data_IF_793250915255
#
_entry.id   IF_793250915255
#
_cell.length_a   1.000
_cell.length_b   1.000
_cell.length_c   1.000
_cell.angle_alpha   90.00
_cell.angle_beta   90.00
_cell.angle_gamma   90.00
#
_symmetry.space_group_name_H-M   'P 1'
#
loop_
_entity.id
_entity.type
_entity.pdbx_description
1 polymer ?
#
# COMPACT_ATOMS: atom_id res chain seq x y z
N UNK A 1 28.15 102.03 10.71
CA UNK A 1 26.59 102.01 10.19
C UNK A 1 26.27 100.41 9.72
N UNK A 2 25.94 99.94 10.27
CA UNK A 2 24.67 98.89 10.42
C UNK A 2 24.10 98.52 9.31
N UNK A 3 23.70 97.31 9.62
CA UNK A 3 23.38 96.32 8.52
C UNK A 3 23.70 95.46 8.09
N UNK A 4 24.42 94.05 7.80
CA UNK A 4 23.27 92.84 8.38
C UNK A 4 24.18 91.75 8.77
N UNK A 5 24.50 91.38 9.50
CA UNK A 5 23.54 89.89 10.22
C UNK A 5 22.26 89.82 9.58
N UNK A 6 22.18 88.80 9.01
CA UNK A 6 21.41 88.12 8.94
C UNK A 6 21.51 86.26 8.03
N UNK A 7 21.88 85.20 9.09
CA UNK A 7 20.97 83.72 8.21
C UNK A 7 21.62 83.50 7.52
N UNK A 8 22.23 82.10 7.54
CA UNK A 8 22.33 80.67 7.28
C UNK A 8 23.03 79.40 7.79
N UNK A 9 23.36 79.39 8.86
CA UNK A 9 23.55 78.41 9.64
C UNK A 9 22.65 76.99 9.07
N UNK A 10 22.59 76.25 8.36
CA UNK A 10 22.19 75.31 7.99
C UNK A 10 22.97 74.11 9.30
N UNK A 11 22.24 73.60 9.86
CA UNK A 11 22.84 72.43 10.44
C UNK A 11 23.26 71.38 9.45
N UNK A 12 24.08 70.98 9.17
CA UNK A 12 24.33 69.40 8.41
C UNK A 12 24.06 68.59 9.35
N UNK A 13 23.08 68.01 9.20
CA UNK A 13 22.06 66.68 9.89
C UNK A 13 23.79 65.48 9.42
N UNK A 14 24.73 65.39 9.93
CA UNK A 14 25.70 64.10 9.53
C UNK A 14 25.01 63.04 10.01
N UNK A 15 23.91 62.41 9.73
CA UNK A 15 23.57 61.47 9.77
C UNK A 15 24.42 60.27 10.14
N UNK A 16 24.50 59.61 11.45
CA UNK A 16 25.50 58.83 11.90
C UNK A 16 24.78 57.73 11.03
N UNK A 17 26.10 56.94 10.48
CA UNK A 17 25.88 55.83 10.10
C UNK A 17 24.91 54.54 10.84
N UNK A 18 23.90 53.95 10.78
CA UNK A 18 23.39 53.35 11.46
C UNK A 18 24.43 52.05 11.34
N UNK A 19 24.77 51.46 11.85
CA UNK A 19 25.60 50.36 11.84
C UNK A 19 24.68 49.22 11.80
N UNK A 20 24.51 49.30 10.62
CA UNK A 20 23.73 47.81 10.26
C UNK A 20 24.67 46.38 10.50
N UNK A 21 24.43 45.60 11.10
CA UNK A 21 25.44 44.55 11.77
C UNK A 21 25.19 43.82 9.81
N UNK A 22 26.65 43.46 9.76
CA UNK A 22 27.36 42.81 8.11
C UNK A 22 26.10 41.89 8.14
N UNK A 23 25.26 41.55 7.31
CA UNK A 23 24.21 40.54 7.20
C UNK A 23 25.37 39.22 6.86
N UNK A 24 25.23 37.95 7.30
CA UNK A 24 25.54 37.24 7.06
C UNK A 24 25.58 36.71 5.37
N UNK A 25 26.38 36.01 4.92
CA UNK A 25 26.49 35.96 3.75
C UNK A 25 25.75 34.43 3.26
N UNK A 26 25.50 34.23 2.26
CA UNK A 26 24.57 32.96 1.64
C UNK A 26 23.10 32.99 1.64
N UNK A 27 22.93 32.20 0.23
CA UNK A 27 21.36 32.12 0.28
C UNK A 27 20.38 31.36 1.73
N UNK A 28 19.49 31.34 1.33
CA UNK A 28 18.53 31.14 2.73
C UNK A 28 17.68 30.00 1.97
N UNK A 29 17.85 28.48 2.20
CA UNK A 29 16.95 27.67 2.00
C UNK A 29 15.89 27.12 2.97
N UNK A 30 14.39 27.24 2.71
CA UNK A 30 13.24 27.14 2.94
C UNK A 30 12.87 25.93 3.09
N UNK A 31 13.10 24.68 3.57
CA UNK A 31 12.48 23.35 3.37
C UNK A 31 11.27 22.63 4.14
N UNK A 32 10.01 23.13 3.43
CA UNK A 32 8.52 22.77 4.04
C UNK A 32 8.50 21.22 4.82
N UNK A 33 8.67 21.54 6.01
CA UNK A 33 8.00 20.14 6.68
C UNK A 33 6.80 20.17 7.15
N UNK A 34 5.66 20.20 6.62
CA UNK A 34 4.41 20.63 6.53
C UNK A 34 3.19 19.10 5.92
N UNK A 35 3.76 17.72 6.56
CA UNK A 35 3.33 16.57 5.99
C UNK A 35 3.56 15.74 7.48
N UNK A 36 3.01 14.57 7.63
CA UNK A 36 3.41 13.28 9.03
C UNK A 36 4.59 12.78 8.44
N UNK A 37 5.30 12.53 9.23
CA UNK A 37 7.05 12.55 9.08
C UNK A 37 6.79 10.90 8.42
N UNK A 38 7.20 10.69 7.77
CA UNK A 38 7.23 9.29 6.62
C UNK A 38 7.92 9.40 5.86
N UNK A 39 8.94 7.96 5.84
CA UNK A 39 10.11 8.63 4.51
C UNK A 39 10.42 9.30 3.28
N UNK A 40 8.85 9.67 2.98
CA UNK A 40 7.95 10.28 1.68
C UNK A 40 8.92 12.03 1.72
N UNK A 41 8.65 11.84 3.15
CA UNK A 41 8.91 13.55 3.18
C UNK A 41 10.68 13.10 4.23
N UNK A 42 10.83 12.09 4.63
CA UNK A 42 12.47 11.89 4.92
C UNK A 42 13.22 12.63 3.42
N UNK A 43 12.89 11.60 2.16
CA UNK A 43 13.75 11.54 1.30
C UNK A 43 13.49 12.93 0.16
N UNK A 44 12.12 13.77 0.68
CA UNK A 44 11.91 15.48 0.16
C UNK A 44 13.41 15.85 0.70
N UNK A 45 13.36 15.80 2.58
CA UNK A 45 14.31 16.52 3.16
C UNK A 45 15.39 16.28 2.92
N UNK A 46 15.86 15.34 2.81
CA UNK A 46 17.38 14.58 2.42
C UNK A 46 17.44 15.05 0.93
N UNK A 47 17.29 15.43 -0.13
CA UNK A 47 17.29 15.99 -1.31
C UNK A 47 17.16 17.95 -1.18
N UNK A 48 16.29 18.25 0.00
CA UNK A 48 16.44 19.80 0.34
C UNK A 48 17.98 20.05 1.09
N UNK A 49 18.21 19.56 1.85
CA UNK A 49 19.55 19.31 2.37
C UNK A 49 21.28 19.09 1.12
N UNK A 50 20.63 18.08 0.64
CA UNK A 50 21.65 18.28 -0.54
C UNK A 50 21.76 19.44 -0.98
N UNK A 51 20.21 19.61 -1.94
CA UNK A 51 20.38 21.06 -2.53
C UNK A 51 20.97 22.25 -2.04
N UNK A 52 20.39 22.37 -0.84
CA UNK A 52 21.00 23.76 0.17
C UNK A 52 22.65 23.93 0.13
N UNK A 53 23.31 22.19 0.44
CA UNK A 53 24.53 22.26 0.53
C UNK A 53 25.51 21.98 -0.92
N UNK A 54 24.69 21.85 -2.07
CA UNK A 54 25.57 22.10 -3.66
C UNK A 54 25.57 23.51 -4.31
N UNK A 55 24.67 24.27 -3.28
CA UNK A 55 24.56 25.79 -3.79
C UNK A 55 25.34 26.49 -2.87
N UNK A 56 25.78 26.14 -1.49
CA UNK A 56 26.55 26.46 -0.99
C UNK A 56 25.69 27.42 -0.16
N UNK A 57 24.48 27.40 0.52
CA UNK A 57 22.90 27.69 1.48
C UNK A 57 24.30 28.53 2.42
N UNK A 58 23.55 29.63 3.16
CA UNK A 58 24.01 30.08 4.25
C UNK A 58 23.54 29.21 5.62
N UNK A 59 21.80 29.51 5.17
CA UNK A 59 21.37 28.83 6.14
C UNK A 59 20.17 27.80 5.21
N UNK A 60 19.76 27.06 6.49
CA UNK A 60 18.50 25.80 6.02
C UNK A 60 17.11 26.29 6.77
N UNK A 61 16.33 26.97 6.46
CA UNK A 61 15.18 27.19 7.33
C UNK A 61 14.16 25.58 7.33
N UNK A 62 13.76 24.77 8.22
CA UNK A 62 12.76 23.93 8.32
C UNK A 62 11.76 24.79 9.00
N UNK A 63 10.58 25.13 7.86
CA UNK A 63 8.94 25.67 7.72
C UNK A 63 8.48 24.38 8.60
N UNK A 64 8.54 24.24 9.59
CA UNK A 64 7.49 23.27 11.14
C UNK A 64 6.54 23.44 11.05
N UNK A 65 5.31 22.11 10.42
CA UNK A 65 3.71 22.25 10.36
C UNK A 65 3.55 20.97 10.43
N UNK A 66 3.61 20.27 11.50
CA UNK A 66 3.42 18.12 11.31
C UNK A 66 2.56 17.83 12.63
N UNK A 67 1.61 17.01 13.06
CA UNK A 67 1.57 16.44 13.75
C UNK A 67 2.18 14.97 14.27
N UNK A 68 3.10 15.08 13.54
CA UNK A 68 4.56 14.22 13.81
C UNK A 68 4.55 12.93 12.90
N UNK A 69 5.14 11.74 13.27
CA UNK A 69 4.89 10.44 12.33
C UNK A 69 5.94 9.33 13.08
N UNK A 70 6.54 8.68 12.06
CA UNK A 70 7.26 7.59 12.37
C UNK A 70 8.66 7.76 13.42
N UNK A 71 8.68 6.91 14.02
CA UNK A 71 9.92 7.42 15.51
C UNK A 71 11.15 6.58 14.37
N UNK A 72 11.57 5.89 13.61
CA UNK A 72 12.60 5.42 12.76
C UNK A 72 12.81 6.68 11.69
N UNK A 73 11.61 7.20 11.10
CA UNK A 73 11.97 8.65 10.47
C UNK A 73 12.28 9.67 10.83
N UNK A 74 12.08 10.24 11.86
CA UNK A 74 12.08 11.48 12.97
C UNK A 74 13.87 11.03 13.45
N UNK A 75 14.22 9.60 13.36
CA UNK A 75 15.44 9.59 14.06
C UNK A 75 16.15 9.78 13.16
N UNK A 76 16.29 9.19 11.83
CA UNK A 76 17.37 9.67 10.87
C UNK A 76 17.34 10.92 10.31
N UNK A 77 16.30 12.08 9.97
CA UNK A 77 16.09 13.17 9.81
C UNK A 77 16.54 14.12 10.96
N UNK A 78 16.69 13.64 12.50
CA UNK A 78 17.27 14.42 13.52
C UNK A 78 18.52 14.42 12.99
N UNK A 79 19.21 12.79 12.94
CA UNK A 79 20.49 12.77 12.10
C UNK A 79 20.98 13.97 11.23
N UNK A 80 20.04 13.58 10.30
CA UNK A 80 20.51 14.78 9.05
C UNK A 80 20.53 15.95 9.15
N UNK A 81 19.82 16.37 10.30
CA UNK A 81 19.71 18.11 10.66
C UNK A 81 20.70 18.47 11.36
N UNK A 82 20.81 17.28 12.93
CA UNK A 82 22.20 17.66 13.14
C UNK A 82 23.32 17.42 13.08
N UNK A 83 23.73 16.50 11.79
CA UNK A 83 25.10 16.72 11.69
C UNK A 83 24.91 17.78 10.28
N UNK A 84 23.81 18.70 10.06
CA UNK A 84 24.56 19.26 8.58
C UNK A 84 25.61 20.59 9.17
N UNK A 85 26.51 20.71 7.91
CA UNK A 85 27.42 21.56 7.74
C UNK A 85 26.82 22.81 7.30
N UNK A 86 25.65 22.89 7.28
CA UNK A 86 25.20 24.28 7.49
C UNK A 86 24.12 25.06 8.53
N UNK A 87 24.17 25.95 9.03
CA UNK A 87 23.53 26.03 10.20
C UNK A 87 21.92 26.25 9.81
N UNK A 88 21.01 25.12 10.56
CA UNK A 88 19.92 24.74 10.82
C UNK A 88 18.52 25.89 11.73
N UNK A 89 17.62 26.48 11.25
CA UNK A 89 16.24 27.04 12.09
C UNK A 89 15.35 26.15 11.91
N UNK A 90 14.82 25.38 12.93
CA UNK A 90 13.08 25.27 12.99
C UNK A 90 12.57 26.07 13.13
N UNK A 91 11.89 26.47 12.20
CA UNK A 91 10.44 27.88 11.87
C UNK A 91 9.36 26.93 12.38
N UNK A 92 8.62 26.69 13.33
CA UNK A 92 7.68 26.54 13.83
C UNK A 92 6.43 27.34 13.29
N UNK A 93 5.55 27.14 12.50
CA UNK A 93 4.65 27.95 11.81
C UNK A 93 3.43 27.34 12.79
N UNK A 94 3.42 26.41 12.61
CA UNK A 94 1.97 26.11 13.23
C UNK A 94 2.46 24.62 14.43
N UNK A 95 2.25 23.22 14.01
CA UNK A 95 2.43 22.18 15.09
C UNK A 95 3.88 21.88 14.84
N UNK A 96 4.69 21.93 15.50
CA UNK A 96 5.87 20.74 15.65
C UNK A 96 5.62 19.48 17.29
N UNK A 97 4.41 18.99 16.99
CA UNK A 97 3.69 17.85 17.09
C UNK A 97 4.84 16.81 17.23
N UNK A 98 4.73 15.40 18.57
CA UNK A 98 5.36 14.39 18.18
C UNK A 98 6.82 14.64 17.89
N UNK A 99 7.51 13.69 16.81
CA UNK A 99 8.45 13.40 15.91
C UNK A 99 8.23 14.84 15.60
N UNK A 100 7.84 15.76 14.79
CA UNK A 100 8.12 17.11 14.67
C UNK A 100 9.07 18.28 15.78
N UNK A 101 8.03 17.99 16.83
CA UNK A 101 9.23 18.20 18.19
C UNK A 101 10.85 17.37 18.43
N UNK A 102 11.15 16.39 17.72
CA UNK A 102 12.55 15.69 17.66
C UNK A 102 13.08 16.58 16.55
N UNK A 103 12.47 16.99 15.79
CA UNK A 103 12.94 17.14 14.45
C UNK A 103 13.51 19.05 15.07
N UNK A 104 12.53 19.52 15.47
CA UNK A 104 12.99 21.19 15.77
C UNK A 104 14.04 21.12 16.92
N UNK A 105 13.77 20.26 17.74
CA UNK A 105 15.44 19.88 18.79
C UNK A 105 16.44 19.38 18.38
N UNK A 106 16.64 18.74 17.20
CA UNK A 106 17.93 18.46 16.50
C UNK A 106 18.20 19.89 15.56
N UNK A 107 17.58 20.90 15.67
CA UNK A 107 17.99 22.36 15.07
C UNK A 107 19.03 23.02 15.91
N UNK A 108 19.69 24.05 15.30
CA UNK A 108 20.48 24.59 16.01
C UNK A 108 19.65 26.29 16.86
N UNK A 109 19.02 26.94 15.70
CA UNK A 109 17.76 27.38 16.59
C UNK A 109 15.73 26.86 16.20
N UNK A 110 15.26 27.17 17.49
CA UNK A 110 13.88 27.13 17.40
C UNK A 110 13.46 28.85 17.38
N UNK A 111 12.85 28.83 16.39
CA UNK A 111 11.60 30.21 15.94
C UNK A 111 10.32 29.24 16.21
N UNK A 112 9.66 30.59 16.87
CA UNK A 112 8.11 29.85 16.45
C UNK A 112 6.88 30.94 16.11
N UNK A 113 6.05 31.02 15.37
CA UNK A 113 5.04 31.75 14.70
C UNK A 113 3.82 31.80 16.31
N UNK A 114 3.41 33.12 16.36
CA UNK A 114 2.64 33.47 17.83
C UNK A 114 1.22 32.51 17.52
N UNK A 115 1.08 31.56 18.34
CA UNK A 115 -0.38 30.84 18.25
C UNK A 115 0.01 29.16 17.71
N UNK A 116 1.37 28.85 17.82
CA UNK A 116 2.31 27.26 17.40
C UNK A 116 2.55 26.71 18.27
N UNK A 117 3.04 25.85 18.26
CA UNK A 117 3.36 24.70 19.55
C UNK A 117 4.44 23.79 19.22
N UNK A 118 4.86 23.62 20.37
CA UNK A 118 5.99 22.19 20.54
C UNK A 118 5.49 21.43 21.72
N UNK A 119 6.07 19.80 21.67
CA UNK A 119 5.61 18.48 22.55
C UNK A 119 4.68 17.89 21.91
N UNK A 120 4.09 17.67 22.59
CA UNK A 120 3.49 15.98 22.71
C UNK A 120 3.47 14.98 21.94
N UNK A 121 4.64 14.76 22.80
CA UNK A 121 5.74 13.46 21.72
C UNK A 121 6.06 12.42 22.69
N UNK A 122 4.97 11.94 23.08
CA UNK A 122 4.19 10.33 23.63
C UNK A 122 3.82 9.59 22.45
N UNK A 123 4.77 8.53 22.38
CA UNK A 123 4.68 7.35 21.29
C UNK A 123 3.28 7.11 21.30
N UNK A 124 2.48 6.63 20.27
CA UNK A 124 1.21 5.84 19.70
C UNK A 124 1.60 4.64 18.95
N UNK A 125 0.73 3.40 18.96
CA UNK A 125 0.97 2.52 17.83
C UNK A 125 -0.20 3.20 16.85
N UNK A 126 -0.06 2.20 15.89
CA UNK A 126 -0.79 1.95 14.49
C UNK A 126 -2.87 2.16 14.95
N UNK A 127 -3.11 1.71 16.13
CA UNK A 127 -4.16 1.62 16.87
C UNK A 127 -5.04 3.12 17.14
N UNK A 128 -3.75 4.24 17.60
CA UNK A 128 -3.30 5.38 18.42
C UNK A 128 -3.63 5.27 19.78
N UNK A 129 -3.05 4.03 20.08
CA UNK A 129 -2.97 4.17 21.57
C UNK A 129 -1.30 4.09 21.82
N UNK A 130 -1.81 4.91 23.09
CA UNK A 130 -0.29 4.91 23.87
C UNK A 130 0.90 3.69 24.33
N UNK A 131 1.94 4.00 23.53
CA UNK A 131 3.03 2.62 24.01
C UNK A 131 3.29 2.77 25.60
N UNK A 132 3.02 1.73 26.23
CA UNK A 132 3.40 1.83 27.67
C UNK A 132 5.16 1.02 27.79
N UNK A 133 5.03 0.50 26.34
CA UNK A 133 6.37 -0.20 26.78
C UNK A 133 7.69 0.27 27.54
N UNK A 134 8.41 0.03 28.23
CA UNK A 134 9.43 0.29 29.23
C UNK A 134 10.38 1.12 28.25
N UNK A 135 10.71 -0.16 27.11
CA UNK A 135 11.95 0.00 26.95
C UNK A 135 11.92 1.20 25.31
N UNK A 136 11.04 0.91 25.36
CA UNK A 136 10.51 2.07 23.94
C UNK A 136 10.14 3.38 24.44
N UNK A 137 9.57 3.18 25.83
CA UNK A 137 9.72 4.57 26.19
C UNK A 137 10.62 5.08 26.41
N UNK A 138 11.90 4.68 27.37
CA UNK A 138 13.29 5.17 27.69
C UNK A 138 14.10 5.32 26.49
N UNK A 139 13.70 4.83 25.71
CA UNK A 139 14.70 5.06 24.80
C UNK A 139 14.42 6.07 23.66
N UNK A 140 12.95 6.77 23.42
CA UNK A 140 12.44 7.50 22.84
C UNK A 140 13.05 8.70 23.69
N UNK A 141 12.30 8.84 24.92
CA UNK A 141 12.79 9.62 26.02
C UNK A 141 13.99 10.13 25.81
N UNK A 142 15.03 9.11 25.87
CA UNK A 142 16.45 9.43 26.16
C UNK A 142 17.33 10.13 24.50
N UNK A 143 16.41 9.81 23.72
CA UNK A 143 16.97 10.66 22.39
C UNK A 143 16.01 11.94 22.74
N UNK A 144 15.09 12.28 22.69
CA UNK A 144 14.43 13.55 23.18
C UNK A 144 15.21 14.52 23.90
N UNK A 145 15.35 13.79 25.02
CA UNK A 145 16.15 14.22 26.07
C UNK A 145 17.91 15.18 25.61
N UNK A 146 18.02 14.03 25.11
CA UNK A 146 19.76 14.66 24.17
C UNK A 146 19.57 15.32 23.32
N UNK A 147 18.73 15.28 22.11
CA UNK A 147 18.49 16.63 21.10
C UNK A 147 18.22 17.74 21.55
N UNK A 148 17.27 17.69 23.20
CA UNK A 148 16.86 18.99 23.68
C UNK A 148 18.48 19.61 24.38
N UNK A 149 19.55 18.80 25.10
CA UNK A 149 20.73 19.21 25.70
C UNK A 149 21.30 19.74 24.98
N UNK A 150 21.78 19.07 23.21
CA UNK A 150 23.25 19.58 22.99
C UNK A 150 22.62 21.08 22.07
N UNK A 151 21.42 21.62 22.28
CA UNK A 151 21.28 22.81 21.59
C UNK A 151 20.69 23.90 23.00
N UNK A 152 21.15 23.44 24.48
CA UNK A 152 21.46 24.14 25.50
C UNK A 152 19.80 24.21 25.72
N UNK A 153 18.83 23.56 25.74
CA UNK A 153 17.57 23.30 26.65
C UNK A 153 17.58 22.23 27.35
N UNK A 154 16.39 22.29 28.26
CA UNK A 154 16.37 21.68 29.68
C UNK A 154 16.21 20.47 28.70
N UNK A 155 16.70 19.29 29.09
CA UNK A 155 16.25 17.88 28.84
C UNK A 155 15.38 17.37 29.72
N UNK A 156 14.78 17.84 30.45
CA UNK A 156 13.17 17.34 31.65
C UNK A 156 12.44 17.81 30.85
N UNK A 157 12.10 18.91 30.41
CA UNK A 157 11.22 18.99 29.58
C UNK A 157 11.05 18.39 28.14
N UNK A 158 12.30 18.08 27.48
CA UNK A 158 11.80 17.03 26.60
C UNK A 158 11.56 15.77 27.02
N UNK A 159 12.10 15.15 28.01
CA UNK A 159 11.16 13.63 28.63
C UNK A 159 9.70 13.72 28.81
N UNK A 160 9.58 15.43 29.41
CA UNK A 160 7.58 14.97 30.07
C UNK A 160 7.07 15.80 28.78
N UNK A 161 7.63 16.24 27.52
CA UNK A 161 6.45 15.95 26.35
C UNK A 161 7.02 14.28 25.77
N UNK A 162 7.83 13.34 26.31
CA UNK A 162 7.42 12.21 26.12
C UNK A 162 6.73 10.92 26.78
N UNK A 163 7.11 11.25 28.37
CA UNK A 163 6.88 10.18 29.29
C UNK A 163 5.75 10.72 30.48
N UNK A 164 4.59 9.99 30.36
CA UNK A 164 3.61 10.67 30.93
C UNK A 164 3.64 10.46 32.57
N UNK A 165 5.02 9.38 32.66
CA UNK A 165 4.92 8.95 34.21
C UNK A 165 5.93 9.82 35.27
N UNK A 166 6.30 10.58 34.20
CA UNK A 166 7.24 11.95 35.18
C UNK A 166 6.63 12.98 35.91
N UNK A 167 7.13 13.96 36.65
CA UNK A 167 7.05 15.06 37.14
C UNK A 167 7.95 16.27 36.63
N UNK A 168 7.44 17.26 36.08
CA UNK A 168 8.51 18.49 35.68
C UNK A 168 7.61 19.81 36.08
N UNK A 169 8.66 20.46 36.51
CA UNK A 169 8.69 21.79 37.22
C UNK A 169 9.13 23.17 35.81
N UNK A 170 8.53 23.89 35.54
CA UNK A 170 8.63 24.85 34.86
C UNK A 170 7.72 26.24 35.28
N UNK A 171 9.11 26.73 36.71
CA UNK A 171 8.61 27.83 37.35
C UNK A 171 8.57 29.05 36.55
N UNK A 172 9.71 29.48 35.57
CA UNK A 172 9.39 29.89 34.30
C UNK A 172 8.30 30.62 33.91
N UNK A 173 7.30 29.75 33.96
CA UNK A 173 5.17 29.97 33.54
C UNK A 173 4.70 29.58 34.57
N UNK A 174 5.43 29.15 35.76
CA UNK A 174 4.28 28.81 36.99
C UNK A 174 3.45 27.46 36.32
N UNK A 175 4.22 26.86 35.78
CA UNK A 175 3.13 25.60 35.49
C UNK A 175 4.36 24.18 36.01
N UNK A 176 3.46 23.13 36.69
CA UNK A 176 3.71 21.83 36.29
C UNK A 176 3.45 20.66 36.12
N UNK A 177 4.04 19.69 35.20
CA UNK A 177 3.21 19.19 34.75
C UNK A 177 3.37 17.75 35.81
N UNK A 178 2.09 17.16 35.55
CA UNK A 178 2.00 16.18 36.61
C UNK A 178 1.78 14.78 36.18
N UNK A 179 1.58 13.24 36.63
CA UNK A 179 1.64 12.77 36.18
C UNK A 179 0.18 11.75 35.44
N UNK A 180 0.86 11.28 34.40
CA UNK A 180 -0.83 11.25 33.26
C UNK A 180 -1.23 12.18 32.71
N UNK A 181 -0.01 13.19 32.89
CA UNK A 181 0.06 14.36 31.40
C UNK A 181 1.33 14.14 30.46
N UNK A 182 0.65 15.40 29.25
CA UNK A 182 1.79 15.69 28.24
C UNK A 182 2.44 16.83 28.35
N UNK A 183 3.31 17.18 28.46
CA UNK A 183 4.31 18.93 27.83
C UNK A 183 3.95 18.66 26.23
N UNK A 184 2.97 19.76 26.26
CA UNK A 184 3.17 20.85 24.92
C UNK A 184 3.29 22.57 25.61
N UNK A 185 3.76 23.46 24.40
CA UNK A 185 4.10 24.29 24.88
C UNK A 185 3.67 25.62 23.70
N UNK A 186 3.17 26.36 23.80
CA UNK A 186 3.09 27.59 23.04
C UNK A 186 4.11 28.28 22.92
N UNK A 187 4.42 29.01 21.97
CA UNK A 187 5.53 29.67 21.75
C UNK A 187 5.80 30.69 22.38
N UNK A 188 4.95 31.09 23.22
CA UNK A 188 5.25 31.99 24.70
C UNK A 188 5.74 31.11 25.50
N UNK A 189 5.12 30.45 25.95
CA UNK A 189 5.55 29.28 27.37
C UNK A 189 7.06 28.86 26.47
N UNK A 190 7.34 28.64 25.20
CA UNK A 190 8.08 27.78 24.68
C UNK A 190 9.38 28.63 24.91
N UNK A 191 9.50 30.27 24.60
CA UNK A 191 10.37 31.37 24.75
C UNK A 191 10.88 31.39 26.16
N UNK A 192 9.75 31.58 27.38
CA UNK A 192 9.83 31.71 28.39
C UNK A 192 10.43 30.72 29.05
N UNK A 193 10.67 29.40 28.59
CA UNK A 193 11.22 28.08 29.30
C UNK A 193 12.33 27.86 28.43
N UNK A 194 12.77 28.83 27.42
CA UNK A 194 14.35 28.75 26.73
C UNK A 194 14.16 27.33 25.95
N UNK A 195 13.14 27.28 25.31
CA UNK A 195 12.42 26.08 24.31
C UNK A 195 12.79 26.75 22.58
N UNK A 196 12.05 27.86 22.99
CA UNK A 196 12.01 29.01 21.72
C UNK A 196 13.25 29.83 21.56
N UNK A 197 14.13 30.41 20.25
CA UNK A 197 15.02 31.18 20.39
C UNK A 197 14.12 32.56 20.55
N UNK A 198 13.15 32.39 19.86
CA UNK A 198 12.50 34.41 19.11
C UNK A 198 11.26 33.47 18.75
N UNK A 199 10.48 34.57 18.17
CA UNK A 199 8.96 34.63 17.91
C UNK A 199 9.06 35.46 16.60
N UNK A 200 8.22 34.94 15.10
CA UNK A 200 8.34 35.47 14.22
C UNK A 200 7.22 35.17 13.72
N UNK A 201 6.56 35.74 12.49
CA UNK A 201 5.50 36.04 11.86
C UNK A 201 5.45 34.85 10.49
N UNK A 202 6.81 34.96 10.21
CA UNK A 202 7.16 34.07 8.65
C UNK A 202 8.73 33.34 8.70
N UNK A 203 9.23 32.20 7.90
CA UNK A 203 10.17 31.75 7.77
C UNK A 203 11.38 32.96 7.49
N UNK A 204 11.09 33.75 6.67
CA UNK A 204 11.98 34.94 6.22
C UNK A 204 11.81 35.83 7.42
N UNK A 205 11.23 36.14 8.26
CA UNK A 205 11.50 36.87 9.38
C UNK A 205 12.16 36.29 10.05
N UNK A 206 12.71 34.67 10.61
CA UNK A 206 13.22 34.12 11.56
C UNK A 206 14.56 34.04 11.20
N UNK A 207 14.96 33.68 9.62
CA UNK A 207 16.09 34.24 8.93
C UNK A 207 16.81 35.63 8.78
N UNK A 208 15.84 36.63 8.73
CA UNK A 208 16.35 38.03 9.30
C UNK A 208 16.97 38.34 10.64
N UNK A 209 16.06 37.73 11.09
CA UNK A 209 16.30 37.43 13.05
C UNK A 209 17.64 37.13 12.95
N UNK A 210 18.06 35.78 12.42
CA UNK A 210 19.53 35.28 12.33
C UNK A 210 20.74 36.25 11.57
N UNK A 211 20.21 37.23 10.64
CA UNK A 211 21.48 38.15 10.06
C UNK A 211 21.15 37.61 8.41
N UNK A 212 20.74 36.57 7.90
CA UNK A 212 20.38 36.68 6.62
C UNK A 212 19.05 37.79 5.67
N UNK A 213 20.03 37.86 4.66
CA UNK A 213 18.89 38.52 3.50
C UNK A 213 18.03 38.01 3.52
N UNK A 214 16.95 39.02 3.07
CA UNK A 214 15.82 38.40 2.98
C UNK A 214 15.09 37.71 0.82
N UNK A 215 16.60 38.76 0.46
CA UNK A 215 16.53 38.99 -0.83
C UNK A 215 16.73 37.06 -1.51
N UNK A 216 17.43 36.67 -0.86
CA UNK A 216 18.49 35.41 -1.58
C UNK A 216 17.90 34.06 -0.81
N UNK A 217 16.17 34.07 -0.74
CA UNK A 217 15.23 33.27 -0.36
C UNK A 217 14.95 32.32 -1.73
N UNK A 218 15.31 30.99 -1.02
CA UNK A 218 14.82 29.76 -2.24
C UNK A 218 14.03 28.67 -1.18
N UNK A 219 12.90 28.72 -1.75
CA UNK A 219 11.70 27.40 -0.84
C UNK A 219 12.00 26.48 -1.55
N UNK A 220 12.34 25.26 -0.95
CA UNK A 220 12.16 24.13 -2.28
C UNK A 220 10.88 23.22 -2.42
N UNK A 221 11.16 23.65 -3.80
CA UNK A 221 9.70 22.68 -3.78
C UNK A 221 9.68 21.22 -4.59
N UNK A 222 8.17 20.69 -4.02
CA UNK A 222 8.35 19.25 -4.17
C UNK A 222 8.04 18.82 -5.48
N UNK A 223 8.79 17.95 -6.35
CA UNK A 223 8.45 17.65 -7.53
C UNK A 223 7.10 17.12 -7.57
N UNK A 224 6.44 17.12 -8.94
CA UNK A 224 4.81 16.30 -9.58
C UNK A 224 5.58 15.25 -9.21
N UNK A 225 6.41 14.30 -9.56
CA UNK A 225 6.83 12.63 -9.07
C UNK A 225 6.42 12.67 -7.95
N UNK A 226 7.51 12.87 -6.55
CA UNK A 226 7.26 13.61 -4.88
C UNK A 226 5.42 13.69 -4.53
N UNK A 227 4.99 14.54 -5.29
CA UNK A 227 3.63 14.59 -4.28
C UNK A 227 2.68 13.81 -5.67
N UNK A 228 3.26 13.13 -6.45
CA UNK A 228 2.02 11.82 -7.15
C UNK A 228 2.64 10.38 -5.84
N UNK A 229 3.57 10.37 -5.63
CA UNK A 229 4.45 9.34 -4.88
C UNK A 229 4.05 9.44 -3.72
N UNK A 230 3.61 10.58 -3.10
CA UNK A 230 3.28 10.43 -1.77
C UNK A 230 1.79 10.66 -1.57
N UNK A 231 0.80 10.78 -2.64
CA UNK A 231 -0.88 10.47 -2.83
C UNK A 231 -0.64 8.84 -3.13
N UNK A 232 0.17 7.79 -4.08
CA UNK A 232 0.06 6.60 -3.86
C UNK A 232 0.51 5.43 -3.21
N UNK A 233 1.62 6.49 -2.11
CA UNK A 233 2.26 5.55 -0.81
C UNK A 233 1.56 5.62 0.18
N UNK A 234 0.19 6.45 0.19
CA UNK A 234 -0.67 6.42 1.41
C UNK A 234 -1.01 5.48 1.95
N UNK A 235 -1.37 5.01 2.91
CA UNK A 235 -1.66 3.74 3.53
C UNK A 235 -2.83 2.92 2.74
N UNK A 236 -4.12 4.23 3.12
CA UNK A 236 -5.30 3.82 2.30
C UNK A 236 -5.32 3.57 0.93
N UNK A 237 -4.93 4.43 0.04
CA UNK A 237 -4.58 4.48 -1.13
C UNK A 237 -3.73 3.22 -2.02
N UNK A 238 -2.78 2.28 -1.21
CA UNK A 238 -1.90 1.38 -1.53
C UNK A 238 -2.96 0.11 -1.42
N UNK A 239 -3.61 0.45 -0.19
CA UNK A 239 -4.67 -0.82 0.24
C UNK A 239 -5.65 -0.70 -1.15
N UNK A 240 -6.23 0.14 -1.29
CA UNK A 240 -7.45 0.06 -2.22
C UNK A 240 -6.60 -0.20 -3.70
N UNK A 241 -5.30 0.10 -3.85
CA UNK A 241 -4.81 -0.05 -5.28
C UNK A 241 -4.51 -1.74 -5.20
N UNK A 242 -3.75 -1.97 -4.22
CA UNK A 242 -3.69 -3.73 -3.78
C UNK A 242 -5.37 -4.18 -4.37
N UNK A 243 -6.07 -3.56 -3.57
CA UNK A 243 -7.66 -4.98 -3.75
C UNK A 243 -8.13 -5.01 -4.99
N UNK A 244 -7.87 -3.52 -5.88
CA UNK A 244 -8.37 -3.50 -7.72
C UNK A 244 -7.31 -4.02 -8.29
N UNK A 245 -6.15 -3.70 -8.22
CA UNK A 245 -5.35 -4.91 -8.51
C UNK A 245 -5.78 -6.48 -8.64
N UNK A 246 -5.69 -6.80 -7.33
CA UNK A 246 -6.13 -8.56 -7.03
C UNK A 246 -7.43 -8.71 -7.64
N UNK A 247 -8.68 -7.90 -7.22
CA UNK A 247 -9.98 -8.43 -7.61
C UNK A 247 -9.91 -8.00 -9.23
N UNK A 248 -9.04 -6.86 -9.90
CA UNK A 248 -9.09 -6.88 -12.01
C UNK A 248 -8.85 -8.39 -12.57
N UNK A 249 -7.57 -8.62 -11.90
CA UNK A 249 -6.83 -10.13 -12.35
C UNK A 249 -8.22 -11.14 -12.11
N UNK A 250 -8.51 -11.24 -10.93
CA UNK A 250 -9.14 -12.86 -10.61
C UNK A 250 -10.71 -12.23 -11.43
N UNK A 251 -11.32 -11.31 -11.30
CA UNK A 251 -12.57 -10.97 -12.21
C UNK A 251 -12.70 -11.29 -13.57
N UNK A 252 -10.96 -11.13 -14.39
CA UNK A 252 -10.54 -11.46 -15.48
C UNK A 252 -11.04 -12.65 -15.79
N UNK A 253 -10.07 -13.27 -14.91
CA UNK A 253 -10.22 -15.13 -15.11
C UNK A 253 -11.81 -15.58 -14.91
N UNK A 254 -12.66 -15.01 -14.27
CA UNK A 254 -13.85 -15.87 -13.56
C UNK A 254 -15.00 -14.98 -15.06
N UNK A 255 -14.89 -14.36 -15.69
CA UNK A 255 -15.73 -13.48 -16.31
C UNK A 255 -15.17 -13.28 -17.73
N UNK A 256 -16.08 -14.09 -18.73
CA UNK A 256 -15.02 -14.07 -20.02
C UNK A 256 -15.97 -12.93 -20.46
N UNK A 257 -14.85 -12.31 -20.87
CA UNK A 257 -15.37 -10.77 -21.34
C UNK A 257 -14.33 -9.72 -22.01
N UNK A 258 -14.40 -8.50 -22.59
CA UNK A 258 -13.49 -7.64 -22.55
C UNK A 258 -12.56 -7.33 -21.70
N UNK A 259 -11.05 -6.98 -21.91
CA UNK A 259 -10.12 -7.54 -20.64
C UNK A 259 -10.53 -5.64 -20.29
N UNK A 260 -10.87 -4.94 -19.80
CA UNK A 260 -11.54 -3.89 -18.86
C UNK A 260 -10.73 -4.31 -17.28
N UNK A 261 -11.78 -5.38 -16.68
CA UNK A 261 -11.13 -5.66 -15.37
C UNK A 261 -9.42 -5.73 -15.25
N UNK A 262 -8.82 -6.90 -16.15
CA UNK A 262 -7.27 -7.09 -16.20
C UNK A 262 -7.05 -6.13 -16.21
N UNK A 263 -7.15 -4.69 -17.33
CA UNK A 263 -6.45 -3.80 -17.71
C UNK A 263 -6.13 -2.98 -16.43
N UNK A 264 -7.16 -2.91 -15.83
CA UNK A 264 -7.82 -1.76 -14.61
C UNK A 264 -6.97 -2.35 -13.00
N UNK A 265 -6.45 -3.33 -13.62
CA UNK A 265 -5.84 -4.60 -12.39
C UNK A 265 -4.19 -4.03 -12.68
N UNK A 266 -3.79 -4.27 -13.37
CA UNK A 266 -2.81 -3.85 -13.67
C UNK A 266 -2.22 -2.66 -13.40
N UNK A 267 -3.48 -1.73 -14.59
CA UNK A 267 -2.67 0.02 -13.89
C UNK A 267 -2.54 -0.20 -12.68
N UNK A 268 -3.61 -0.40 -11.64
CA UNK A 268 -3.45 -0.50 -10.32
C UNK A 268 -2.21 -0.78 -9.76
N UNK A 269 -1.66 -2.60 -10.29
CA UNK A 269 -0.31 -2.67 -9.55
C UNK A 269 0.68 -2.12 -9.99
N UNK A 270 0.86 -1.54 -11.32
CA UNK A 270 1.59 -0.39 -12.01
C UNK A 270 1.48 0.92 -11.40
N UNK A 271 0.51 1.24 -10.73
CA UNK A 271 0.81 2.89 -9.70
C UNK A 271 0.80 2.28 -8.33
N UNK A 272 0.70 1.06 -7.99
CA UNK A 272 1.03 0.83 -6.41
C UNK A 272 3.31 0.58 -6.57
N UNK A 273 3.63 0.21 -7.83
CA UNK A 273 4.73 -0.07 -7.88
C UNK A 273 5.68 1.25 -8.07
N UNK A 274 5.10 1.91 -9.04
CA UNK A 274 5.30 2.97 -8.90
C UNK A 274 5.34 3.91 -8.10
N UNK A 275 4.50 3.93 -7.54
CA UNK A 275 4.68 4.99 -6.36
C UNK A 275 5.57 4.78 -5.75
N UNK A 276 5.91 3.28 -4.80
CA UNK A 276 6.59 3.08 -3.77
C UNK A 276 8.08 3.04 -4.87
N UNK A 277 8.42 2.89 -6.32
CA UNK A 277 9.74 3.18 -6.39
C UNK A 277 10.31 4.57 -6.71
N UNK A 278 9.20 5.47 -6.53
CA UNK A 278 9.65 6.87 -6.72
C UNK A 278 9.72 7.54 -5.16
N UNK A 279 9.15 7.03 -4.41
CA UNK A 279 8.96 6.68 -2.70
C UNK A 279 10.43 6.70 -2.52
N UNK A 280 11.49 5.50 -3.01
CA UNK A 280 12.61 5.08 -2.77
C UNK A 280 12.35 3.66 -1.88
N UNK A 281 10.88 3.26 -1.54
CA UNK A 281 11.15 2.01 -0.54
C UNK A 281 11.06 0.65 -2.16
N UNK A 282 10.99 0.53 -2.66
CA UNK A 282 10.65 -0.13 -3.91
C UNK A 282 12.13 0.34 -5.08
N UNK A 283 13.16 -0.96 -5.33
CA UNK A 283 13.91 -1.50 -6.10
C UNK A 283 13.47 -1.53 -7.38
N UNK A 284 14.01 -1.99 -8.50
CA UNK A 284 13.24 -2.45 -9.86
C UNK A 284 13.80 -4.28 -9.81
N UNK A 285 14.31 -4.80 -8.54
CA UNK A 285 14.15 -5.85 -7.94
C UNK A 285 12.73 -6.29 -7.97
N UNK A 286 12.02 -5.61 -7.31
CA UNK A 286 10.90 -5.60 -7.23
C UNK A 286 9.79 -5.90 -7.91
N UNK A 287 10.10 -4.71 -9.09
CA UNK A 287 9.19 -5.09 -10.39
C UNK A 287 9.40 -6.36 -11.20
N UNK A 288 10.97 -6.81 -10.81
CA UNK A 288 11.64 -8.02 -11.63
C UNK A 288 10.67 -9.33 -10.59
N UNK A 289 10.82 -9.37 -9.43
CA UNK A 289 10.28 -10.36 -9.00
C UNK A 289 8.68 -10.66 -9.16
N UNK A 290 7.60 -9.59 -8.95
CA UNK A 290 6.37 -9.40 -9.42
C UNK A 290 6.19 -9.61 -10.43
N UNK A 291 6.96 -9.42 -11.69
CA UNK A 291 6.52 -9.66 -12.93
C UNK A 291 6.84 -11.51 -13.29
N UNK A 292 8.06 -11.62 -12.83
CA UNK A 292 8.12 -12.91 -12.11
C UNK A 292 7.03 -13.94 -12.28
N UNK A 293 6.67 -13.33 -10.98
CA UNK A 293 5.66 -14.15 -10.20
C UNK A 293 4.61 -14.72 -10.87
N UNK A 294 4.06 -12.94 -11.81
CA UNK A 294 2.96 -13.03 -12.64
C UNK A 294 3.16 -14.12 -13.93
N UNK A 295 4.13 -13.94 -14.53
CA UNK A 295 4.28 -14.65 -15.13
C UNK A 295 4.49 -16.53 -15.06
N UNK A 296 4.85 -16.93 -13.49
CA UNK A 296 5.03 -17.95 -13.62
C UNK A 296 3.35 -18.21 -13.39
N UNK A 297 2.19 -17.81 -12.75
CA UNK A 297 1.01 -17.71 -12.25
C UNK A 297 0.14 -18.12 -13.96
N UNK A 298 0.69 -17.37 -14.70
CA UNK A 298 0.34 -17.34 -16.50
C UNK A 298 0.47 -18.90 -16.84
N UNK A 299 1.66 -19.01 -16.82
CA UNK A 299 2.39 -20.20 -17.17
C UNK A 299 1.81 -21.42 -16.69
N UNK A 300 1.32 -21.50 -15.17
CA UNK A 300 0.12 -22.84 -14.60
C UNK A 300 -0.70 -23.18 -15.64
N UNK A 301 -1.48 -22.02 -16.03
CA UNK A 301 -2.72 -21.85 -16.58
C UNK A 301 -2.46 -23.31 -17.88
N UNK A 302 -1.36 -22.56 -18.78
CA UNK A 302 -0.77 -23.50 -19.92
C UNK A 302 0.02 -24.88 -19.38
N UNK A 303 0.86 -24.89 -18.76
CA UNK A 303 1.45 -26.11 -18.12
C UNK A 303 1.20 -26.62 -16.94
N UNK A 304 0.26 -27.59 -16.88
CA UNK A 304 0.12 -28.19 -16.01
C UNK A 304 1.26 -28.90 -15.37
N UNK A 305 2.17 -28.02 -14.62
CA UNK A 305 2.73 -28.25 -13.39
C UNK A 305 2.33 -28.99 -12.05
N UNK A 306 1.50 -29.27 -12.16
CA UNK A 306 0.77 -30.03 -10.71
C UNK A 306 0.85 -28.50 -9.60
N UNK A 307 0.69 -27.62 -10.25
CA UNK A 307 0.72 -26.58 -9.12
C UNK A 307 2.47 -25.43 -7.93
N UNK A 308 3.18 -26.42 -8.57
CA UNK A 308 4.55 -25.79 -8.52
C UNK A 308 4.52 -24.57 -9.26
N UNK A 309 4.63 -23.96 -10.33
CA UNK A 309 4.53 -23.14 -10.92
C UNK A 309 3.65 -21.25 -10.55
N UNK A 310 2.62 -22.33 -9.73
CA UNK A 310 1.40 -21.33 -9.01
C UNK A 310 1.72 -21.28 -7.60
N UNK A 311 2.61 -21.89 -6.94
CA UNK A 311 2.82 -21.39 -5.95
C UNK A 311 4.02 -20.69 -5.39
N UNK A 312 5.13 -21.07 -6.34
CA UNK A 312 6.32 -20.23 -6.77
C UNK A 312 5.87 -19.04 -7.03
N UNK A 313 4.56 -18.58 -8.11
CA UNK A 313 4.22 -17.18 -8.37
C UNK A 313 3.59 -16.92 -7.57
N UNK A 314 2.87 -17.51 -6.85
CA UNK A 314 2.03 -16.38 -5.45
C UNK A 314 3.16 -16.16 -4.61
N UNK A 315 4.45 -17.35 -4.42
CA UNK A 315 5.05 -16.62 -3.13
C UNK A 315 5.81 -15.54 -3.73
N UNK A 316 6.29 -15.32 -5.35
CA UNK A 316 7.40 -14.25 -5.77
C UNK A 316 6.19 -13.21 -5.35
N UNK A 317 4.67 -12.87 -5.90
CA UNK A 317 3.48 -12.28 -5.82
C UNK A 317 3.91 -11.44 -4.81
N UNK A 318 3.65 -11.98 -3.97
CA UNK A 318 3.29 -11.47 -2.42
C UNK A 318 4.87 -11.15 -1.84
N UNK A 319 5.54 -11.48 -2.00
CA UNK A 319 7.16 -11.09 -1.66
C UNK A 319 7.70 -9.95 -2.48
N UNK A 320 7.18 -9.44 -3.99
CA UNK A 320 6.90 -8.66 -4.58
C UNK A 320 6.25 -7.45 -4.00
N UNK A 321 5.39 -7.59 -3.63
CA UNK A 321 4.11 -6.51 -2.97
C UNK A 321 4.60 -6.23 -1.80
N UNK A 322 5.17 -7.28 -1.22
CA UNK A 322 5.71 -6.57 0.75
C UNK A 322 7.13 -5.81 0.42
N UNK A 323 8.00 -6.23 -0.73
CA UNK A 323 8.97 -6.16 -0.64
C UNK A 323 9.29 -4.16 -1.14
N UNK A 324 8.09 -3.96 -2.10
CA UNK A 324 8.29 -3.07 -2.45
C UNK A 324 6.96 -1.74 -1.60
N UNK A 325 6.83 -2.28 -0.21
CA UNK A 325 6.16 -1.51 0.57
C UNK A 325 7.52 -1.49 1.68
N UNK A 326 7.77 0.32 2.33
CA UNK A 326 7.94 0.18 3.00
C UNK A 326 7.81 -0.98 4.17
N UNK A 327 6.36 -0.84 4.85
CA UNK A 327 6.49 -1.16 6.04
C UNK A 327 6.00 -3.09 6.07
N UNK A 328 6.77 -3.89 6.14
CA UNK A 328 6.65 -5.06 6.15
C UNK A 328 5.36 -5.34 6.78
N UNK A 329 5.01 -4.81 7.95
CA UNK A 329 3.75 -5.25 8.58
C UNK A 329 2.51 -4.63 8.20
N UNK A 330 2.40 -3.50 7.66
CA UNK A 330 1.39 -2.37 7.31
C UNK A 330 1.31 -3.51 5.79
N UNK A 331 1.73 -4.22 5.12
CA UNK A 331 1.86 -4.36 3.98
C UNK A 331 1.01 -6.06 3.69
N UNK A 332 1.36 -6.73 4.71
CA UNK A 332 0.83 -8.06 5.42
C UNK A 332 -0.63 -7.74 5.62
N UNK A 333 -0.79 -6.75 6.31
CA UNK A 333 -2.28 -5.95 6.72
C UNK A 333 -2.73 -5.82 5.40
N UNK A 334 -2.18 -4.79 4.83
CA UNK A 334 -3.07 -3.87 3.93
C UNK A 334 -3.30 -4.97 2.49
N UNK A 335 -2.05 -6.03 2.39
CA UNK A 335 -2.70 -7.37 1.13
C UNK A 335 -3.57 -8.09 1.91
N UNK A 336 -3.89 -8.27 3.45
CA UNK A 336 -4.46 -9.51 3.86
C UNK A 336 -6.25 -8.61 4.04
N UNK A 337 -6.40 -7.30 4.10
CA UNK A 337 -7.56 -6.48 3.81
C UNK A 337 -7.72 -6.65 2.55
N UNK A 338 -7.13 -6.22 1.40
CA UNK A 338 -6.99 -5.94 0.14
C UNK A 338 -7.78 -7.34 -0.68
N UNK A 339 -7.24 -8.84 -0.05
CA UNK A 339 -7.42 -9.96 -1.04
C UNK A 339 -8.92 -10.43 -0.03
N UNK A 340 -8.61 -9.92 1.20
CA UNK A 340 -10.59 -10.32 1.93
C UNK A 340 -11.32 -9.43 1.25
N UNK A 341 -11.12 -8.32 0.97
CA UNK A 341 -12.42 -7.31 -0.10
C UNK A 341 -12.60 -7.97 -0.86
N UNK A 342 -11.37 -8.68 -1.79
CA UNK A 342 -11.37 -9.27 -3.08
C UNK A 342 -12.41 -10.10 -3.50
N UNK A 343 -11.80 -11.48 -2.10
CA UNK A 343 -12.59 -12.55 -2.34
C UNK A 343 -14.08 -12.51 -2.18
N UNK A 344 -14.61 -11.17 -0.92
CA UNK A 344 -16.09 -10.70 -1.02
C UNK A 344 -16.99 -10.39 -1.99
N UNK A 345 -15.87 -9.67 -3.08
CA UNK A 345 -16.05 -8.92 -4.42
C UNK A 345 -16.32 -10.39 -5.04
N UNK A 346 -15.58 -11.36 -5.26
CA UNK A 346 -16.08 -11.78 -5.96
C UNK A 346 -17.10 -13.25 -5.48
N UNK A 347 -16.83 -13.47 -4.52
CA UNK A 347 -18.10 -14.23 -3.86
C UNK A 347 -19.70 -13.21 -4.04
N UNK A 348 -19.87 -12.05 -4.17
CA UNK A 348 -21.22 -11.38 -4.50
C UNK A 348 -20.95 -11.40 -6.37
N UNK A 349 -20.03 -11.20 -6.85
CA UNK A 349 -20.06 -11.67 -8.15
C UNK A 349 -20.41 -12.85 -8.70
N UNK A 350 -20.14 -13.96 -7.99
CA UNK A 350 -20.16 -15.23 -8.51
C UNK A 350 -21.72 -15.77 -7.83
N UNK A 351 -22.09 -15.05 -6.94
CA UNK A 351 -23.53 -15.26 -6.61
C UNK A 351 -24.59 -14.55 -8.01
N UNK A 352 -24.39 -13.02 -7.71
CA UNK A 352 -25.36 -12.28 -8.81
C UNK A 352 -25.51 -13.02 -10.49
N UNK A 353 -24.08 -13.75 -10.77
CA UNK A 353 -23.74 -14.13 -12.34
C UNK A 353 -23.62 -15.89 -12.42
N UNK A 354 -24.18 -16.19 -10.90
CA UNK A 354 -24.29 -17.84 -10.92
C UNK A 354 -25.65 -18.04 -11.97
N UNK A 355 -26.87 -17.13 -12.24
CA UNK A 355 -27.52 -18.37 -13.26
C UNK A 355 -27.43 -17.93 -14.70
N UNK A 356 -25.85 -17.00 -14.99
CA UNK A 356 -25.50 -16.31 -16.09
C UNK A 356 -24.38 -17.49 -16.97
N UNK A 357 -24.76 -18.88 -16.57
CA UNK A 357 -24.41 -20.19 -17.35
C UNK A 357 -22.58 -20.07 -17.46
N UNK A 358 -21.86 -19.37 -16.72
CA UNK A 358 -20.46 -19.58 -16.57
C UNK A 358 -19.86 -20.68 -16.37
N UNK A 359 -20.19 -21.46 -15.18
CA UNK A 359 -20.00 -22.75 -14.96
C UNK A 359 -20.39 -23.85 -15.38
N UNK A 360 -21.46 -23.69 -15.88
CA UNK A 360 -22.28 -24.95 -16.78
C UNK A 360 -21.48 -25.23 -17.81
N UNK A 361 -20.19 -24.64 -18.38
CA UNK A 361 -19.79 -24.81 -19.62
C UNK A 361 -18.29 -25.45 -19.11
N UNK A 362 -17.92 -25.79 -17.44
CA UNK A 362 -17.08 -26.46 -16.82
C UNK A 362 -17.88 -27.53 -16.16
N UNK A 363 -18.72 -28.07 -15.98
CA UNK A 363 -19.24 -29.04 -15.57
C UNK A 363 -20.28 -29.36 -16.20
N UNK A 364 -19.83 -30.46 -17.26
CA UNK A 364 -20.52 -31.13 -18.34
C UNK A 364 -21.60 -31.97 -17.43
N UNK A 365 -22.53 -31.09 -17.63
CA UNK A 365 -23.95 -31.30 -16.80
C UNK A 365 -24.71 -31.97 -17.89
N UNK A 366 -24.38 -32.64 -19.13
CA UNK A 366 -25.19 -33.69 -19.44
C UNK A 366 -24.41 -35.12 -18.80
N UNK A 367 -25.30 -35.34 -17.51
CA UNK A 367 -25.76 -36.82 -18.05
C UNK A 367 -26.15 -37.37 -19.10
N UNK A 368 -26.02 -37.80 -20.18
CA UNK A 368 -26.94 -39.04 -20.67
C UNK A 368 -27.71 -39.81 -20.09
N UNK A 369 -28.62 -38.77 -19.65
CA UNK A 369 -30.01 -39.61 -18.23
C UNK A 369 -31.22 -40.07 -19.84
N UNK A 370 -31.26 -41.26 -19.76
CA UNK A 370 -31.76 -42.02 -20.75
C UNK A 370 -33.47 -41.22 -21.41
N UNK A 371 -33.90 -40.52 -20.16
CA UNK A 371 -34.92 -39.59 -20.41
C UNK A 371 -34.67 -38.43 -21.38
N UNK A 372 -33.94 -38.40 -21.78
CA UNK A 372 -33.70 -36.84 -22.74
C UNK A 372 -33.45 -37.47 -24.19
N UNK A 373 -33.53 -38.90 -24.88
CA UNK A 373 -33.75 -39.27 -25.86
C UNK A 373 -32.41 -39.61 -27.10
N UNK A 374 -31.93 -39.45 -25.87
CA UNK A 374 -30.22 -39.86 -26.94
C UNK A 374 -29.46 -41.37 -26.70
N UNK A 375 -30.59 -42.05 -26.97
CA UNK A 375 -30.24 -43.43 -27.22
C UNK A 375 -29.49 -43.48 -28.72
N UNK A 376 -28.62 -43.82 -29.10
CA UNK A 376 -27.66 -44.03 -30.15
C UNK A 376 -28.07 -45.33 -31.03
N UNK A 377 -28.81 -45.86 -31.07
CA UNK A 377 -29.79 -47.02 -31.83
C UNK A 377 -31.61 -46.79 -31.58
N UNK A 378 -32.48 -46.52 -32.32
CA UNK A 378 -33.64 -46.80 -32.27
C UNK A 378 -34.31 -47.79 -31.63
N UNK A 379 -34.17 -48.39 -30.41
CA UNK A 379 -35.05 -49.58 -29.46
C UNK A 379 -36.09 -49.90 -30.44
N UNK A 380 -35.26 -51.49 -31.29
CA UNK A 380 -36.55 -52.54 -31.75
C UNK A 380 -37.48 -53.08 -31.08
N UNK A 381 -38.17 -52.32 -29.87
CA UNK A 381 -39.10 -52.85 -29.17
C UNK A 381 -39.84 -53.75 -29.76
N UNK A 382 -40.41 -53.83 -30.87
CA UNK A 382 -41.18 -54.61 -31.86
C UNK A 382 -40.65 -55.81 -32.20
N UNK A 383 -39.26 -56.18 -31.88
CA UNK A 383 -38.46 -57.38 -32.42
C UNK A 383 -39.26 -58.34 -30.70
N UNK A 384 -39.09 -57.73 -29.51
CA UNK A 384 -39.33 -58.50 -28.49
C UNK A 384 -40.47 -59.55 -28.45
N UNK A 385 -40.37 -60.65 -28.34
CA UNK A 385 -41.19 -61.69 -28.68
C UNK A 385 -41.40 -62.79 -29.90
N UNK A 386 -40.82 -61.83 -30.79
CA UNK A 386 -40.97 -62.38 -32.20
C UNK A 386 -40.45 -63.88 -32.22
N UNK A 387 -40.84 -64.72 -32.64
CA UNK A 387 -40.64 -66.01 -33.18
C UNK A 387 -39.46 -66.06 -34.68
N UNK A 388 -38.18 -66.89 -35.06
CA UNK A 388 -37.32 -66.68 -35.75
C UNK A 388 -36.67 -67.73 -35.77
N UNK A 389 -35.55 -67.94 -36.45
CA UNK A 389 -34.78 -69.33 -36.83
C UNK A 389 -33.57 -68.63 -37.01
N UNK A 390 -32.47 -69.22 -36.08
CA UNK A 390 -31.21 -68.97 -36.42
C UNK A 390 -30.18 -69.40 -37.63
N UNK A 391 -30.26 -68.40 -38.75
CA UNK A 391 -29.39 -69.08 -40.17
C UNK A 391 -28.08 -69.46 -39.92
N UNK A 392 -27.36 -68.75 -38.89
CA UNK A 392 -25.91 -68.94 -38.42
C UNK A 392 -25.88 -69.63 -37.22
N UNK A 393 -25.12 -71.14 -36.60
CA UNK A 393 -24.66 -71.43 -35.43
C UNK A 393 -24.40 -69.62 -34.48
N UNK A 394 -24.94 -69.66 -33.31
CA UNK A 394 -25.17 -68.00 -32.55
C UNK A 394 -24.02 -68.91 -31.47
N UNK A 395 -22.85 -68.26 -31.46
CA UNK A 395 -21.84 -68.76 -30.11
C UNK A 395 -21.19 -66.93 -29.43
N UNK A 396 -21.32 -66.22 -28.86
CA UNK A 396 -22.62 -66.17 -28.85
C UNK A 396 -23.26 -65.57 -30.17
N UNK A 397 -22.62 -64.91 -30.52
CA UNK A 397 -23.67 -63.67 -31.83
C UNK A 397 -23.54 -64.38 -33.33
N UNK A 398 -24.69 -64.08 -34.06
CA UNK A 398 -24.52 -64.34 -35.23
C UNK A 398 -26.15 -64.20 -36.02
N UNK A 399 -26.72 -64.61 -36.94
CA UNK A 399 -27.41 -64.20 -37.59
C UNK A 399 -28.73 -64.77 -37.70
N UNK A 400 -29.76 -64.64 -37.66
CA UNK A 400 -31.46 -64.87 -37.60
C UNK A 400 -32.48 -64.33 -38.54
N UNK A 401 -33.33 -64.84 -38.55
CA UNK A 401 -34.68 -64.67 -39.54
C UNK A 401 -35.67 -64.72 -38.65
N UNK A 402 -36.36 -63.18 -38.83
CA UNK A 402 -37.27 -63.23 -38.36
C UNK A 402 -38.44 -62.43 -38.72
N UNK A 403 -39.67 -62.69 -39.12
CA UNK A 403 -40.06 -62.22 -40.13
C UNK A 403 -39.92 -61.90 -41.82
N UNK A 404 -39.11 -62.78 -42.12
CA UNK A 404 -38.11 -62.09 -43.59
C UNK A 404 -36.98 -61.12 -43.67
N UNK A 405 -37.41 -60.74 -42.10
CA UNK A 405 -35.80 -59.84 -41.74
C UNK A 405 -34.08 -60.71 -41.26
N UNK A 406 -33.74 -60.65 -41.96
CA UNK A 406 -32.32 -61.00 -41.54
C UNK A 406 -31.54 -60.28 -40.13
N UNK A 407 -31.01 -60.72 -38.86
CA UNK A 407 -31.06 -59.30 -38.32
C UNK A 407 -29.98 -59.94 -36.97
N UNK A 408 -28.75 -59.50 -36.78
CA UNK A 408 -27.72 -60.09 -35.95
C UNK A 408 -28.05 -60.08 -34.45
N UNK A 409 -27.79 -61.23 -34.21
CA UNK A 409 -28.30 -61.69 -32.44
C UNK A 409 -27.30 -62.07 -31.84
N UNK A 410 -27.73 -62.22 -30.49
CA UNK A 410 -26.83 -62.58 -29.50
C UNK A 410 -27.22 -63.37 -28.72
N UNK A 411 -26.97 -64.22 -28.05
CA UNK A 411 -27.44 -65.66 -26.82
C UNK A 411 -26.97 -65.17 -25.69
N UNK A 412 -27.45 -65.04 -24.40
CA UNK A 412 -27.24 -64.92 -23.35
C UNK A 412 -26.30 -66.13 -22.35
N UNK A 413 -25.01 -66.43 -23.41
CA UNK A 413 -24.38 -67.93 -23.06
C UNK A 413 -24.89 -69.06 -23.42
N UNK A 414 -25.78 -69.27 -24.02
CA UNK A 414 -26.13 -70.79 -24.57
C UNK A 414 -25.71 -70.69 -26.00
N UNK A 415 -25.24 -71.89 -26.20
CA UNK A 415 -24.62 -72.19 -27.89
C UNK A 415 -26.30 -72.85 -28.60
N UNK A 416 -26.67 -71.92 -29.68
CA UNK A 416 -27.83 -72.09 -30.26
C UNK A 416 -27.44 -73.05 -31.80
N UNK A 417 -27.73 -73.90 -32.63
CA UNK A 417 -27.41 -74.39 -33.73
C UNK A 417 -28.18 -73.75 -34.77
N UNK A 418 -27.52 -74.42 -35.85
CA UNK A 418 -28.17 -73.23 -36.86
C UNK A 418 -29.68 -74.20 -37.53
N UNK A 419 -30.57 -73.44 -38.00
CA UNK A 419 -31.66 -74.45 -38.49
C UNK A 419 -32.65 -74.38 -36.89
N UNK A 420 -32.21 -73.65 -35.82
CA UNK A 420 -33.40 -73.98 -34.77
C UNK A 420 -33.96 -72.86 -34.41
N UNK A 421 -35.40 -72.86 -33.80
CA UNK A 421 -36.55 -72.17 -33.34
C UNK A 421 -36.07 -71.17 -32.25
N UNK A 422 -36.12 -70.00 -32.09
CA UNK A 422 -35.79 -68.78 -31.24
C UNK A 422 -36.43 -68.09 -30.97
N UNK A 423 -36.20 -67.38 -30.17
CA UNK A 423 -37.52 -65.85 -29.81
C UNK A 423 -36.63 -65.20 -28.44
N UNK A 424 -36.95 -63.80 -29.13
CA UNK A 424 -36.01 -62.82 -29.00
C UNK A 424 -36.28 -62.13 -27.30
N UNK A 425 -35.88 -61.98 -26.60
CA UNK A 425 -36.08 -61.80 -25.11
C UNK A 425 -35.86 -60.42 -24.79
N UNK A 426 -35.03 -59.59 -25.57
CA UNK A 426 -34.62 -58.37 -25.09
C UNK A 426 -33.98 -57.49 -26.60
N UNK A 427 -34.37 -56.57 -26.88
CA UNK A 427 -34.07 -55.81 -27.72
C UNK A 427 -33.27 -54.55 -27.17
N UNK A 428 -32.00 -54.07 -27.14
CA UNK A 428 -31.37 -53.01 -26.34
C UNK A 428 -30.65 -52.37 -26.95
N UNK A 429 -31.13 -51.03 -28.24
CA UNK A 429 -30.61 -50.40 -29.17
C UNK A 429 -29.82 -51.96 -30.47
N UNK A 430 -28.56 -51.39 -30.39
CA UNK A 430 -28.21 -52.43 -31.71
C UNK A 430 -27.94 -53.99 -30.87
N UNK A 431 -28.21 -54.37 -29.99
CA UNK A 431 -27.93 -55.81 -29.26
C UNK A 431 -29.39 -56.54 -29.19
N UNK A 432 -29.78 -57.31 -29.97
CA UNK A 432 -31.12 -57.97 -29.90
C UNK A 432 -30.50 -59.65 -29.24
N UNK A 433 -31.04 -59.89 -27.99
CA UNK A 433 -30.81 -61.18 -27.32
C UNK A 433 -31.69 -62.63 -27.48
N UNK A 434 -31.24 -63.13 -27.94
CA UNK A 434 -32.06 -64.66 -28.60
C UNK A 434 -32.24 -65.58 -27.13
N UNK A 435 -32.90 -66.56 -27.39
CA UNK A 435 -33.02 -67.97 -26.75
C UNK A 435 -33.61 -68.81 -27.49
N UNK A 436 -33.15 -70.10 -27.32
CA UNK A 436 -33.45 -71.26 -27.68
C UNK A 436 -35.78 -71.01 -27.39
N UNK A 437 -36.45 -71.30 -28.30
CA UNK A 437 -38.09 -71.48 -28.03
C UNK A 437 -37.99 -72.82 -27.72
N UNK A 438 -38.60 -73.04 -26.28
CA UNK A 438 -39.30 -74.16 -25.89
C UNK A 438 -40.40 -75.22 -26.79
N UNK A 439 -40.07 -76.33 -27.12
CA UNK A 439 -41.06 -76.46 -28.01
C UNK A 439 -42.62 -76.45 -27.38
N UNK A 440 -43.30 -75.89 -27.94
CA UNK A 440 -44.88 -76.26 -27.24
C UNK A 440 -45.37 -77.25 -27.74
#
# INVERSE_FOLDING_TARGET
MLLMLLTLLLPVWIGSPSAHAAEKSGAVYIIPVDKPIEQGLGKFMERGFKQAEEMNAGLIVLDINTPGGRVDTAEALGTLIKDSPIETVAFVRGDAASAGSFLALNADKIVMSPGSMIGAAAMVDSTGKHVDDPKLVAFWKSKMQGAAEISGRDGKIAAGMTDVNIVVEMPEINKTKQKGEIIALSAEEALKVGYADHISNTPEEAAAWLGYSQDDVFKVERTTAENISSFLTNPVVMTVLLFLGIAGVIIELIVPGFGVPGIVGIVCFVLYFSGNYIAGFAGAETWVLFTVGLIMMILEMFIPSFGILGILGSIALVAGVVRAAYDTSDAFVSLGIAFGAALVVIAIISIIFKDRGIWNRFILSDSMSADRGYSSATERKELVGLQGISLTPLRPSGTAMFEGERIDVVTDGDFIPIDTPIIVIKAEGTRIVVQQALPV
#
